data_IF_505153331307
#
_entry.id   IF_505153331307
#
_cell.length_a   1.000
_cell.length_b   1.000
_cell.length_c   1.000
_cell.angle_alpha   90.00
_cell.angle_beta   90.00
_cell.angle_gamma   90.00
#
_symmetry.space_group_name_H-M   'P 1'
#
loop_
_entity.id
_entity.type
_entity.pdbx_description
1 polymer ?
#
# COMPACT_ATOMS: atom_id res chain seq x y z
N UNK A 1 -5.35 17.54 1.46
CA UNK A 1 -4.10 17.08 0.93
C UNK A 1 -3.00 17.82 1.68
N UNK A 2 -2.00 16.80 1.50
CA UNK A 2 -0.70 16.82 2.55
C UNK A 2 -0.21 15.36 2.84
N UNK A 3 0.46 15.59 3.69
CA UNK A 3 1.55 14.07 3.94
C UNK A 3 -0.21 13.43 5.50
N UNK A 4 0.00 12.50 5.96
CA UNK A 4 -0.48 11.82 6.77
C UNK A 4 -0.11 11.86 8.08
N UNK A 5 -0.62 12.51 8.92
CA UNK A 5 -0.22 12.48 10.50
C UNK A 5 -0.22 11.24 11.25
N UNK A 6 0.29 10.51 12.45
CA UNK A 6 0.26 9.69 13.05
C UNK A 6 -1.02 9.79 13.67
N UNK A 7 -1.47 10.19 14.29
CA UNK A 7 -3.13 10.57 14.60
C UNK A 7 -4.27 10.28 13.30
N UNK A 8 -4.11 10.86 11.99
CA UNK A 8 -4.67 10.06 10.95
C UNK A 8 -4.82 8.85 10.30
N UNK A 9 -3.34 8.46 10.85
CA UNK A 9 -3.00 6.90 10.86
C UNK A 9 -3.42 5.82 11.43
N UNK A 10 -3.28 6.55 13.17
CA UNK A 10 -4.18 5.38 14.10
C UNK A 10 -5.58 5.85 13.65
N UNK A 11 -6.49 6.58 13.77
CA UNK A 11 -7.90 6.68 13.31
C UNK A 11 -7.88 5.61 12.00
N UNK A 12 -7.36 5.67 11.29
CA UNK A 12 -7.40 4.59 9.96
C UNK A 12 -7.37 3.30 10.44
N UNK A 13 -5.91 2.88 11.12
CA UNK A 13 -5.67 1.66 11.76
C UNK A 13 -7.19 1.49 12.63
N UNK A 14 -7.25 2.10 13.67
CA UNK A 14 -8.37 1.84 14.36
C UNK A 14 -10.03 1.80 14.36
N UNK A 15 -10.49 2.38 13.03
CA UNK A 15 -11.26 2.00 12.27
C UNK A 15 -11.35 0.93 11.52
N UNK A 16 -10.45 0.14 10.86
CA UNK A 16 -10.25 -0.87 9.87
C UNK A 16 -9.86 -2.17 11.04
N UNK A 17 -9.40 -2.12 12.09
CA UNK A 17 -9.24 -3.91 13.05
C UNK A 17 -11.18 -3.45 13.89
N UNK A 18 -11.70 -3.20 13.53
CA UNK A 18 -12.62 -2.49 14.34
C UNK A 18 -14.05 -3.20 13.33
N UNK A 19 -13.80 -2.86 11.77
CA UNK A 19 -14.38 -2.63 10.60
C UNK A 19 -14.64 -3.42 9.73
N UNK A 20 -13.51 -3.77 9.73
CA UNK A 20 -12.48 -4.56 8.59
C UNK A 20 -12.25 -3.43 7.37
N UNK A 21 -11.42 -4.30 6.50
CA UNK A 21 -11.01 -3.77 5.12
C UNK A 21 -12.18 -3.05 3.85
N UNK A 22 -12.23 -1.89 3.65
CA UNK A 22 -13.14 -1.67 2.52
C UNK A 22 -13.86 -0.48 2.84
N UNK A 23 -15.28 -0.17 2.30
CA UNK A 23 -16.14 0.66 2.33
C UNK A 23 -15.30 2.06 2.20
N UNK A 24 -14.18 2.00 1.14
CA UNK A 24 -13.44 2.95 1.19
C UNK A 24 -14.07 4.41 1.07
N UNK A 25 -15.26 4.68 0.37
CA UNK A 25 -16.69 5.97 -0.40
C UNK A 25 -16.47 6.55 1.24
N UNK A 26 -17.02 5.51 2.57
CA UNK A 26 -17.97 5.73 3.63
C UNK A 26 -17.05 5.99 4.84
N UNK A 27 -15.85 5.34 5.00
CA UNK A 27 -14.39 4.89 5.81
C UNK A 27 -14.42 6.39 6.27
N UNK A 28 -13.74 7.24 5.19
CA UNK A 28 -13.12 8.73 6.54
C UNK A 28 -14.44 9.20 6.84
N UNK A 29 -15.27 9.33 6.58
CA UNK A 29 -16.13 10.06 8.16
C UNK A 29 -16.85 9.30 8.89
N UNK A 30 -16.87 7.94 9.06
CA UNK A 30 -17.00 7.31 9.75
C UNK A 30 -16.18 7.12 11.08
N UNK A 31 -14.66 7.45 10.24
CA UNK A 31 -13.74 7.31 11.27
C UNK A 31 -12.78 8.44 11.32
N UNK A 32 -14.07 9.39 11.26
CA UNK A 32 -13.39 10.85 11.63
C UNK A 32 -11.91 11.87 10.87
N UNK A 33 -11.97 11.25 9.65
CA UNK A 33 -10.88 11.93 8.99
C UNK A 33 -11.57 12.60 8.09
N UNK A 34 -10.77 13.81 7.93
CA UNK A 34 -11.15 14.96 6.79
C UNK A 34 -9.79 14.57 5.60
N UNK A 35 -10.26 12.84 5.10
CA UNK A 35 -9.77 12.43 3.95
C UNK A 35 -10.63 11.85 3.10
N UNK A 36 -10.50 11.34 1.37
CA UNK A 36 -10.96 10.91 0.74
C UNK A 36 -10.99 9.26 0.60
N UNK A 37 -12.17 8.78 0.18
CA UNK A 37 -11.61 7.41 -0.19
C UNK A 37 -10.53 6.43 -0.70
N UNK A 38 -10.37 7.11 -1.77
CA UNK A 38 -8.80 7.06 -2.47
C UNK A 38 -7.75 7.02 -1.68
N UNK A 39 -7.77 8.08 -0.97
CA UNK A 39 -6.52 8.71 0.08
C UNK A 39 -5.92 7.39 1.47
N UNK A 40 -7.20 7.43 2.18
CA UNK A 40 -7.52 5.87 2.70
C UNK A 40 -7.17 5.29 2.08
N UNK A 41 -7.41 4.90 1.22
CA UNK A 41 -7.04 3.57 0.38
C UNK A 41 -5.57 3.07 0.23
N UNK A 42 -5.22 4.22 -0.44
CA UNK A 42 -3.79 4.19 -0.34
C UNK A 42 -3.08 4.19 0.16
N UNK A 43 -3.21 5.19 1.45
CA UNK A 43 -2.96 5.47 2.72
C UNK A 43 -2.56 3.22 3.25
N UNK A 44 -3.52 3.05 3.36
CA UNK A 44 -3.71 1.66 4.13
C UNK A 44 -2.66 0.70 3.17
N UNK A 45 -2.73 0.60 2.42
CA UNK A 45 -2.60 -0.73 1.04
C UNK A 45 -1.04 -0.51 1.11
N UNK A 46 -0.59 1.28 1.17
CA UNK A 46 1.07 1.13 1.03
C UNK A 46 1.86 1.58 1.96
N UNK A 47 1.27 1.50 3.14
CA UNK A 47 1.92 2.03 4.60
C UNK A 47 1.63 1.34 6.06
N UNK A 48 -0.22 0.78 5.76
CA UNK A 48 -0.40 0.78 7.43
C UNK A 48 -0.69 -0.86 7.24
N UNK A 49 -0.74 -1.59 6.33
CA UNK A 49 -1.30 -3.07 6.18
C UNK A 49 -0.23 -3.38 6.86
N UNK A 50 -0.37 -4.77 8.11
CA UNK A 50 0.61 -5.12 8.70
C UNK A 50 1.25 -5.71 8.01
N UNK A 51 1.18 -6.51 6.82
CA UNK A 51 1.69 -7.75 6.19
C UNK A 51 3.08 -7.20 5.28
N UNK A 52 2.74 -5.97 5.20
CA UNK A 52 4.36 -4.91 4.67
C UNK A 52 5.55 -4.72 4.95
N UNK A 53 6.90 -5.56 3.85
CA UNK A 53 7.62 -5.66 4.42
C UNK A 53 8.03 -4.01 4.70
N UNK A 54 9.36 -3.77 5.55
CA UNK A 54 9.73 -2.45 5.72
C UNK A 54 11.40 -2.77 5.22
N UNK A 55 11.69 -1.69 4.79
CA UNK A 55 13.25 -1.64 4.20
C UNK A 55 13.84 -1.68 2.74
N UNK A 56 14.81 -2.07 1.96
CA UNK A 56 15.42 -2.33 0.88
C UNK A 56 14.86 -3.87 0.57
N UNK A 57 14.61 -3.56 -1.14
CA UNK A 57 14.35 -5.28 -1.66
C UNK A 57 15.71 -5.81 -1.11
N UNK A 58 15.74 -7.29 -1.22
CA UNK A 58 16.70 -8.38 -0.95
C UNK A 58 17.03 -8.58 -2.89
N UNK A 59 18.36 -9.11 -2.67
CA UNK A 59 18.95 -9.99 -3.72
C UNK A 59 18.04 -10.65 -4.57
N UNK A 60 17.30 -11.19 -3.94
CA UNK A 60 16.30 -12.49 -4.28
C UNK A 60 14.77 -11.62 -4.77
N UNK A 61 14.58 -10.72 -4.06
CA UNK A 61 13.33 -9.79 -4.55
C UNK A 61 13.92 -8.97 -5.95
N UNK A 62 14.74 -8.49 -6.06
CA UNK A 62 15.29 -7.45 -7.04
C UNK A 62 15.76 -8.52 -8.18
N UNK A 63 16.07 -9.77 -8.54
CA UNK A 63 16.28 -10.52 -9.25
C UNK A 63 15.04 -11.06 -9.74
N UNK A 64 13.65 -11.14 -8.77
CA UNK A 64 12.29 -11.89 -9.05
C UNK A 64 11.58 -10.63 -10.01
N UNK A 65 12.30 -8.97 -9.46
CA UNK A 65 11.82 -8.02 -10.16
C UNK A 65 12.02 -7.97 -11.47
N UNK A 66 13.43 -8.06 -11.82
CA UNK A 66 14.02 -8.08 -13.40
C UNK A 66 13.44 -9.13 -13.85
N UNK A 67 13.45 -10.04 -13.54
CA UNK A 67 12.88 -11.20 -13.78
C UNK A 67 11.43 -10.89 -14.35
N UNK A 68 10.56 -10.61 -13.67
CA UNK A 68 9.20 -10.56 -14.16
C UNK A 68 8.74 -9.34 -15.02
N UNK A 69 9.85 -8.22 -15.14
CA UNK A 69 9.26 -6.97 -15.59
C UNK A 69 9.58 -7.32 -17.27
N UNK A 70 11.21 -8.14 -17.20
CA UNK A 70 11.21 -8.78 -18.30
C UNK A 70 10.46 -9.23 -19.28
N UNK A 71 9.23 -10.31 -18.53
CA UNK A 71 7.94 -10.42 -19.05
C UNK A 71 6.99 -9.71 -19.32
N UNK A 72 6.76 -8.65 -18.26
CA UNK A 72 5.19 -7.78 -18.16
C UNK A 72 4.84 -6.80 -18.17
N UNK A 73 6.77 -6.18 -18.77
CA UNK A 73 7.15 -4.77 -18.22
C UNK A 73 5.85 -3.83 -16.98
N UNK A 74 5.57 -2.89 -17.44
CA UNK A 74 5.02 -1.81 -16.25
C UNK A 74 4.04 -2.39 -16.01
N UNK A 75 3.34 -3.68 -16.20
CA UNK A 75 2.61 -4.31 -15.22
C UNK A 75 2.61 -4.04 -13.64
N UNK A 76 2.68 -3.19 -13.05
CA UNK A 76 3.37 -2.98 -11.44
C UNK A 76 2.48 -4.05 -10.62
N UNK A 77 1.11 -4.08 -10.75
CA UNK A 77 0.55 -5.06 -9.72
C UNK A 77 -0.11 -6.43 -10.36
N UNK A 78 0.69 -6.47 -11.25
CA UNK A 78 0.58 -7.68 -11.66
C UNK A 78 2.36 -8.97 -10.94
N UNK A 79 3.25 -7.68 -11.08
CA UNK A 79 5.07 -8.11 -10.29
C UNK A 79 4.22 -8.13 -9.23
N UNK A 80 3.58 -7.16 -8.40
CA UNK A 80 3.46 -7.18 -6.76
C UNK A 80 2.46 -8.40 -6.44
N UNK A 81 1.96 -9.09 -7.73
CA UNK A 81 1.30 -10.47 -7.24
C UNK A 81 1.74 -11.56 -6.75
N UNK A 82 3.43 -11.76 -6.87
CA UNK A 82 4.54 -12.43 -6.89
C UNK A 82 5.40 -12.10 -5.49
N UNK A 83 5.50 -11.12 -5.02
CA UNK A 83 6.23 -10.35 -3.83
C UNK A 83 5.79 -10.24 -2.76
N UNK A 84 5.13 -10.95 -2.04
CA UNK A 84 4.66 -11.29 -0.84
C UNK A 84 5.11 -10.10 0.18
N UNK A 85 3.92 -9.08 0.90
CA UNK A 85 4.58 -7.54 1.56
C UNK A 85 5.31 -6.40 0.93
N UNK A 86 5.38 -6.82 -0.50
CA UNK A 86 5.74 -5.79 -1.18
C UNK A 86 4.66 -5.42 -2.12
N UNK A 87 3.93 -3.79 -2.73
CA UNK A 87 3.22 -3.31 -3.45
C UNK A 87 3.51 -2.65 -4.35
N UNK A 88 2.91 -2.84 -5.69
CA UNK A 88 3.08 -2.23 -6.78
C UNK A 88 3.57 -0.93 -6.49
N UNK A 89 3.42 0.18 -5.74
CA UNK A 89 3.67 1.12 -5.31
C UNK A 89 5.57 1.60 -5.42
N UNK A 90 5.89 0.68 -4.54
CA UNK A 90 7.35 0.25 -3.85
C UNK A 90 7.90 -0.12 -5.33
N UNK A 91 7.21 -1.50 -6.00
CA UNK A 91 7.89 -1.67 -7.48
C UNK A 91 8.13 -0.75 -8.38
N UNK A 92 7.51 -0.10 -8.26
CA UNK A 92 7.38 1.14 -9.88
C UNK A 92 7.90 2.28 -9.07
N UNK A 93 8.58 2.12 -7.80
CA UNK A 93 9.42 3.23 -7.43
C UNK A 93 10.81 2.44 -7.24
N UNK A 94 11.21 1.70 -7.23
CA UNK A 94 12.19 1.11 -7.03
C UNK A 94 13.02 1.10 -8.73
N UNK A 95 12.29 0.68 -9.61
CA UNK A 95 12.46 0.80 -11.26
C UNK A 95 12.68 1.94 -11.49
N UNK A 96 11.84 3.43 -11.37
CA UNK A 96 12.03 4.67 -11.35
C UNK A 96 12.56 5.43 -10.29
#
# INVERSE_FOLDING_TARGET
RGGWTKEEDQRLIAYIKTHGEGCWRSLPKAAGLLRCGKSCRLRWINYLRPDLKRGNFTDEEDELIINLHSFFGNKWSLIAGRLPGRTDNEIKNYWH
#
